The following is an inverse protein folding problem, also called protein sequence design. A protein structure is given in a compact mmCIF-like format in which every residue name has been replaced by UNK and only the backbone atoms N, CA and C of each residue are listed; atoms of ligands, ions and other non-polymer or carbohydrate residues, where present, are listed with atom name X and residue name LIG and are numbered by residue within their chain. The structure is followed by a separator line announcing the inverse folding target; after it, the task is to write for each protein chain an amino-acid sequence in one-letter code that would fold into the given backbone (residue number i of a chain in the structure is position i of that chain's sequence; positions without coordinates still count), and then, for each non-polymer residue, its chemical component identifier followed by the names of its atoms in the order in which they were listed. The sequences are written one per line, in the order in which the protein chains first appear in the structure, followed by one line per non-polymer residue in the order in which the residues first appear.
data_IF_293795546797
#
_entry.id   IF_293795546797
#
_cell.length_a   1.000
_cell.length_b   1.000
_cell.length_c   1.000
_cell.angle_alpha   90.00
_cell.angle_beta   90.00
_cell.angle_gamma   90.00
#
_symmetry.space_group_name_H-M   'P 1'
#
loop_
_entity.id
_entity.type
_entity.pdbx_description
1 polymer ?
#
# COMPACT_ATOMS: atom_id res chain seq x y z
N UNK A 1 29.09 -23.75 20.47
CA UNK A 1 30.01 -24.34 19.30
C UNK A 1 28.80 -25.45 18.96
N UNK A 2 28.45 -26.15 19.36
CA UNK A 2 26.77 -27.32 19.44
C UNK A 2 26.16 -26.68 19.31
N UNK A 3 25.72 -25.46 19.88
CA UNK A 3 24.24 -24.48 19.53
C UNK A 3 24.41 -24.09 17.88
N UNK A 4 25.76 -23.90 17.65
CA UNK A 4 25.73 -23.62 16.38
C UNK A 4 25.71 -24.34 15.23
N UNK A 5 25.91 -25.62 15.45
CA UNK A 5 25.97 -26.36 14.41
C UNK A 5 24.76 -27.82 14.81
N UNK A 6 23.72 -26.87 15.17
CA UNK A 6 22.51 -27.56 15.29
C UNK A 6 22.16 -29.23 15.78
N UNK A 7 23.50 -29.17 16.90
CA UNK A 7 23.87 -30.63 17.41
C UNK A 7 22.75 -30.63 19.05
N UNK A 8 21.20 -30.90 18.35
CA UNK A 8 20.71 -31.23 19.87
C UNK A 8 20.58 -32.31 20.39
N UNK A 9 21.36 -33.62 20.47
CA UNK A 9 21.69 -34.31 21.05
C UNK A 9 22.83 -34.38 22.07
N UNK A 10 23.88 -33.73 21.57
CA UNK A 10 25.09 -32.77 22.33
C UNK A 10 24.60 -31.85 23.38
N UNK A 11 23.89 -30.55 22.77
CA UNK A 11 23.61 -29.92 23.44
C UNK A 11 22.59 -30.61 24.85
N UNK A 12 21.92 -31.14 24.49
CA UNK A 12 20.83 -31.62 25.77
C UNK A 12 21.87 -32.70 26.86
N UNK A 13 22.86 -33.21 26.00
CA UNK A 13 23.77 -33.88 27.08
C UNK A 13 24.01 -33.47 27.72
N UNK A 14 24.81 -32.07 27.19
CA UNK A 14 25.99 -31.12 28.01
C UNK A 14 24.64 -30.30 29.39
N UNK A 15 23.50 -29.91 28.41
CA UNK A 15 22.82 -29.17 29.52
C UNK A 15 22.35 -30.26 31.02
N UNK A 16 22.03 -31.87 30.39
CA UNK A 16 21.64 -32.41 30.98
C UNK A 16 22.53 -32.23 32.22
N UNK A 17 24.12 -32.13 32.46
CA UNK A 17 25.34 -32.51 33.04
C UNK A 17 25.15 -31.03 34.08
N UNK A 18 24.07 -29.93 34.05
CA UNK A 18 23.82 -29.17 34.67
C UNK A 18 24.98 -27.78 34.40
N UNK A 19 25.30 -27.43 33.17
CA UNK A 19 26.13 -26.64 32.71
C UNK A 19 24.95 -25.41 32.38
N UNK A 20 25.23 -24.23 32.91
CA UNK A 20 24.49 -22.94 32.79
C UNK A 20 24.35 -22.43 31.02
N UNK A 21 23.01 -22.83 31.06
CA UNK A 21 22.49 -22.51 29.17
C UNK A 21 23.31 -21.40 28.47
N UNK A 22 23.09 -20.19 29.48
CA UNK A 22 23.73 -19.06 28.81
C UNK A 22 25.37 -18.86 28.94
N UNK A 23 25.98 -20.09 29.28
CA UNK A 23 27.12 -20.62 29.20
C UNK A 23 27.91 -18.85 30.10
N UNK A 24 29.26 -18.97 29.76
CA UNK A 24 30.35 -18.01 30.87
C UNK A 24 30.05 -16.48 30.67
N UNK A 25 30.02 -15.83 31.81
CA UNK A 25 29.73 -14.46 31.28
C UNK A 25 30.31 -13.48 30.56
N UNK A 26 30.56 -14.17 28.88
CA UNK A 26 30.94 -12.98 27.90
C UNK A 26 29.67 -12.92 27.25
N UNK A 27 28.76 -11.78 27.37
CA UNK A 27 27.73 -11.20 27.18
C UNK A 27 27.40 -10.96 25.83
N UNK A 28 28.78 -10.87 24.21
CA UNK A 28 28.22 -11.77 23.09
C UNK A 28 28.30 -12.48 22.45
N UNK A 29 27.72 -13.79 23.06
CA UNK A 29 28.14 -14.79 22.39
C UNK A 29 27.27 -15.73 23.44
N UNK A 30 25.93 -15.77 23.96
CA UNK A 30 25.33 -16.72 24.33
C UNK A 30 25.23 -17.81 23.54
N UNK A 31 24.99 -19.43 23.77
CA UNK A 31 24.61 -20.35 23.41
C UNK A 31 23.17 -19.94 22.46
N UNK A 32 22.09 -19.77 23.16
CA UNK A 32 20.58 -19.01 22.24
C UNK A 32 21.12 -18.20 20.89
N UNK A 33 21.57 -17.16 20.79
CA UNK A 33 22.37 -16.29 20.06
C UNK A 33 23.26 -17.31 18.92
N UNK A 34 23.51 -17.67 19.50
CA UNK A 34 24.98 -18.68 18.19
C UNK A 34 23.84 -19.49 17.24
N UNK A 35 23.07 -20.17 18.13
CA UNK A 35 21.63 -21.07 17.68
C UNK A 35 21.13 -20.29 16.33
N UNK A 36 20.47 -18.84 17.12
CA UNK A 36 19.38 -18.28 16.05
C UNK A 36 20.29 -17.63 14.14
N UNK A 37 21.65 -16.97 14.96
CA UNK A 37 22.42 -16.45 13.81
C UNK A 37 22.54 -17.71 12.85
N UNK A 38 22.43 -18.89 13.26
CA UNK A 38 23.42 -20.01 12.50
C UNK A 38 21.80 -20.65 12.14
N UNK A 39 20.32 -20.73 11.93
CA UNK A 39 19.15 -20.47 11.42
C UNK A 39 19.19 -22.20 11.96
N UNK A 40 19.73 -22.50 13.21
CA UNK A 40 19.10 -23.85 14.54
C UNK A 40 18.37 -23.88 15.29
N UNK A 41 17.03 -23.64 14.41
CA UNK A 41 15.62 -23.28 15.30
C UNK A 41 15.69 -24.32 16.33
N UNK A 42 15.61 -25.75 16.23
CA UNK A 42 15.34 -26.82 16.95
C UNK A 42 16.15 -26.38 18.31
N UNK A 43 17.26 -26.52 17.85
CA UNK A 43 18.68 -25.98 18.94
C UNK A 43 18.25 -25.08 19.99
N UNK A 44 17.58 -23.43 19.51
CA UNK A 44 17.22 -22.51 20.23
C UNK A 44 16.04 -22.75 20.63
N UNK A 45 14.94 -24.08 20.16
CA UNK A 45 13.76 -23.89 21.07
C UNK A 45 14.27 -24.72 22.33
N UNK A 46 15.33 -25.71 22.12
CA UNK A 46 15.52 -26.10 23.09
C UNK A 46 16.45 -25.74 23.97
N UNK A 47 17.28 -25.09 24.03
CA UNK A 47 18.02 -23.82 24.82
C UNK A 47 17.03 -23.21 25.82
N UNK A 48 15.77 -22.72 24.84
CA UNK A 48 14.60 -22.03 25.86
C UNK A 48 14.11 -22.80 26.62
N UNK A 49 13.62 -23.94 26.23
CA UNK A 49 13.09 -24.77 27.14
C UNK A 49 13.77 -25.57 28.54
N UNK A 50 15.54 -25.50 28.21
CA UNK A 50 16.30 -25.60 29.42
C UNK A 50 16.97 -24.56 30.23
N UNK A 51 15.83 -23.63 30.07
CA UNK A 51 16.17 -22.16 30.78
C UNK A 51 17.22 -21.23 30.34
N UNK A 52 17.49 -21.33 29.31
CA UNK A 52 18.14 -20.11 28.29
C UNK A 52 17.59 -18.83 28.71
N UNK A 53 18.47 -17.51 29.34
CA UNK A 53 17.74 -16.73 29.38
C UNK A 53 17.43 -15.30 27.72
N UNK A 54 16.56 -15.90 27.64
CA UNK A 54 15.96 -14.83 26.66
C UNK A 54 15.67 -13.36 26.34
N UNK A 55 16.25 -13.02 27.66
CA UNK A 55 15.96 -11.68 27.96
C UNK A 55 17.52 -10.97 28.49
N UNK A 56 18.58 -11.62 28.05
CA UNK A 56 19.94 -11.32 28.23
C UNK A 56 19.85 -9.92 27.05
N UNK A 57 19.98 -8.81 27.69
CA UNK A 57 20.30 -7.43 26.60
C UNK A 57 21.58 -7.43 26.53
N UNK A 58 22.95 -8.17 26.40
CA UNK A 58 24.10 -7.59 25.64
C UNK A 58 23.70 -6.36 25.01
N UNK A 59 24.37 -5.28 25.09
CA UNK A 59 24.03 -3.98 24.59
C UNK A 59 23.86 -3.92 23.48
N UNK A 60 23.69 -4.91 22.04
CA UNK A 60 23.17 -4.77 20.98
C UNK A 60 22.62 -6.02 20.52
N UNK A 61 22.21 -7.20 21.09
CA UNK A 61 21.16 -8.02 20.84
C UNK A 61 19.72 -8.73 21.54
N UNK A 62 18.94 -8.29 20.96
CA UNK A 62 17.62 -8.69 21.28
C UNK A 62 17.27 -9.77 20.55
N UNK A 63 16.83 -11.07 21.69
CA UNK A 63 17.02 -12.44 21.01
C UNK A 63 15.50 -12.59 20.01
N UNK A 64 14.29 -11.93 20.50
CA UNK A 64 13.20 -11.85 19.88
C UNK A 64 13.45 -11.06 18.44
N UNK A 65 13.68 -9.83 18.13
CA UNK A 65 14.05 -9.40 17.31
C UNK A 65 15.28 -9.96 16.16
N UNK A 66 15.97 -10.47 16.47
CA UNK A 66 16.84 -11.29 16.05
C UNK A 66 15.98 -12.66 15.44
N UNK A 67 15.56 -13.26 16.28
CA UNK A 67 14.64 -14.67 15.49
C UNK A 67 13.51 -13.94 14.47
N UNK A 68 12.78 -13.11 14.66
CA UNK A 68 12.04 -12.64 13.66
C UNK A 68 12.71 -12.23 12.51
N UNK A 69 13.79 -11.56 12.36
CA UNK A 69 15.04 -11.50 11.52
C UNK A 69 14.91 -12.35 10.43
N UNK A 70 15.45 -13.47 11.25
CA UNK A 70 16.24 -14.79 10.66
C UNK A 70 15.03 -15.69 10.26
N UNK A 71 13.59 -15.63 10.45
CA UNK A 71 12.61 -16.27 10.26
C UNK A 71 12.04 -17.91 10.90
N UNK A 72 12.81 -17.50 12.02
CA UNK A 72 12.54 -18.85 13.31
C UNK A 72 10.98 -19.07 13.55
N UNK A 73 10.16 -19.10 13.14
CA UNK A 73 8.87 -19.00 13.54
C UNK A 73 8.23 -19.53 14.44
N UNK A 74 8.47 -20.94 14.64
CA UNK A 74 8.23 -21.67 15.97
C UNK A 74 8.82 -21.42 17.45
N UNK A 75 10.67 -20.98 16.76
CA UNK A 75 11.13 -20.26 18.02
C UNK A 75 10.48 -19.18 18.62
N UNK A 76 9.83 -17.91 17.54
CA UNK A 76 9.25 -16.77 17.87
C UNK A 76 7.95 -17.05 18.67
N UNK A 77 6.99 -18.09 18.40
CA UNK A 77 5.62 -18.56 19.17
C UNK A 77 6.02 -18.93 20.28
N UNK A 78 7.50 -19.75 20.70
CA UNK A 78 7.99 -20.63 21.80
C UNK A 78 8.10 -19.22 22.91
N UNK A 79 9.04 -18.10 22.37
CA UNK A 79 9.06 -17.08 23.55
C UNK A 79 8.29 -15.75 23.74
N UNK A 80 7.42 -15.88 22.56
CA UNK A 80 5.74 -15.22 22.95
C UNK A 80 5.14 -15.75 24.14
N UNK A 81 4.83 -17.05 23.60
CA UNK A 81 4.22 -17.86 24.55
C UNK A 81 4.66 -18.01 26.02
N UNK A 82 6.07 -18.11 26.43
CA UNK A 82 7.30 -18.50 27.51
C UNK A 82 7.11 -16.93 28.38
N UNK A 83 7.42 -16.03 27.55
CA UNK A 83 7.52 -14.67 28.11
C UNK A 83 6.42 -13.68 28.16
N UNK A 84 5.34 -13.95 27.82
CA UNK A 84 4.17 -12.72 27.99
C UNK A 84 5.06 -11.85 26.70
N UNK A 85 5.75 -11.79 25.75
CA UNK A 85 6.16 -10.41 25.05
C UNK A 85 5.10 -9.84 24.14
N UNK A 86 4.64 -8.47 24.82
CA UNK A 86 3.89 -7.80 23.84
C UNK A 86 4.16 -8.09 22.41
N UNK A 87 3.31 -8.23 21.61
CA UNK A 87 3.86 -8.37 19.91
C UNK A 87 3.69 -7.04 19.37
N UNK A 88 2.83 -6.19 19.90
CA UNK A 88 2.76 -4.68 19.36
C UNK A 88 3.96 -3.66 20.13
N UNK A 89 5.12 -4.56 20.72
CA UNK A 89 6.34 -3.86 21.42
C UNK A 89 7.31 -2.78 20.44
N UNK A 90 7.67 -1.98 20.49
CA UNK A 90 8.67 -0.94 19.41
C UNK A 90 9.69 -1.70 20.35
N UNK A 91 10.73 -2.18 18.98
CA UNK A 91 11.20 -2.66 19.09
C UNK A 91 12.74 -2.24 18.74
N UNK A 92 12.56 -0.87 18.50
CA UNK A 92 13.36 0.32 18.38
C UNK A 92 13.14 1.41 16.89
N UNK A 93 13.64 2.21 16.75
CA UNK A 93 13.02 3.18 15.68
C UNK A 93 11.67 3.10 15.07
N UNK A 94 10.80 2.60 16.05
CA UNK A 94 9.14 2.90 15.53
C UNK A 94 8.46 1.34 15.09
N UNK A 95 9.96 0.36 14.81
CA UNK A 95 10.11 -1.10 14.22
C UNK A 95 8.71 -1.84 15.35
N UNK A 96 7.64 -2.60 14.67
CA UNK A 96 7.23 -3.84 15.41
C UNK A 96 7.77 -5.23 15.17
N UNK A 97 7.13 -5.87 15.59
CA UNK A 97 7.31 -7.60 15.10
C UNK A 97 7.70 -7.69 13.65
N UNK A 98 5.95 -7.44 13.49
CA UNK A 98 5.48 -7.42 12.00
C UNK A 98 5.91 -7.23 11.14
N UNK A 99 6.83 -5.17 11.39
CA UNK A 99 7.13 -4.72 10.49
C UNK A 99 8.74 -5.19 10.55
N UNK A 100 9.10 -5.61 11.19
CA UNK A 100 10.46 -6.83 11.12
C UNK A 100 10.49 -7.62 9.83
N UNK A 101 8.94 -8.74 9.94
CA UNK A 101 8.89 -9.99 9.73
C UNK A 101 8.46 -9.20 8.42
N UNK A 102 7.91 -8.18 7.80
CA UNK A 102 7.74 -7.72 6.57
C UNK A 102 8.81 -7.17 5.65
N UNK A 103 10.07 -6.32 6.36
CA UNK A 103 10.82 -5.98 5.71
C UNK A 103 11.97 -6.79 5.47
N UNK A 104 11.96 -8.03 6.04
CA UNK A 104 12.97 -9.46 5.86
C UNK A 104 12.04 -10.43 5.46
N UNK A 105 11.19 -10.31 4.34
CA UNK A 105 10.24 -10.93 3.76
C UNK A 105 10.39 -12.36 4.85
N UNK A 106 9.71 -12.51 5.57
CA UNK A 106 9.85 -14.04 6.37
C UNK A 106 8.21 -13.76 6.51
N UNK A 107 7.87 -15.05 5.88
CA UNK A 107 6.44 -15.07 5.56
C UNK A 107 6.04 -16.27 6.59
N UNK A 108 6.35 -17.03 7.17
CA UNK A 108 6.16 -18.13 7.68
C UNK A 108 6.10 -17.11 9.86
N UNK A 109 7.13 -16.11 9.61
CA UNK A 109 7.18 -15.38 11.00
C UNK A 109 6.06 -14.52 10.71
N UNK A 110 5.68 -13.82 9.93
CA UNK A 110 4.33 -12.96 9.74
C UNK A 110 2.89 -13.66 9.74
N UNK A 111 3.04 -15.23 9.51
CA UNK A 111 1.64 -15.94 9.47
C UNK A 111 1.16 -15.56 11.35
N UNK A 112 2.70 -16.96 11.82
CA UNK A 112 2.83 -16.98 13.38
C UNK A 112 2.52 -15.76 14.36
N UNK A 113 3.05 -14.42 13.96
CA UNK A 113 2.20 -13.66 14.29
C UNK A 113 1.34 -12.77 14.24
N UNK A 114 0.38 -13.09 13.35
CA UNK A 114 -1.16 -12.88 12.92
C UNK A 114 -1.96 -13.92 13.64
N UNK A 115 -1.27 -15.08 13.53
CA UNK A 115 -2.05 -16.40 14.38
C UNK A 115 -2.30 -16.26 16.21
N UNK A 116 -1.10 -15.49 16.16
CA UNK A 116 -0.90 -14.86 17.93
C UNK A 116 -2.05 -13.83 17.78
N UNK A 117 -2.15 -12.85 17.19
CA UNK A 117 -3.31 -12.02 17.28
C UNK A 117 -2.42 -10.44 17.55
N UNK A 118 -1.25 -10.19 16.96
CA UNK A 118 -0.63 -9.29 16.48
C UNK A 118 -1.17 -7.97 15.77
N UNK A 119 -1.35 -6.64 16.08
CA UNK A 119 -2.06 -5.97 15.64
C UNK A 119 -1.19 -5.25 14.28
N UNK A 120 -2.28 -5.45 13.13
CA UNK A 120 -1.76 -5.15 11.54
C UNK A 120 -2.12 -3.92 11.42
N UNK A 121 -2.85 -3.13 12.37
CA UNK A 121 -3.30 -1.47 11.76
C UNK A 121 -2.16 -0.63 11.60
N UNK A 122 -1.64 -0.69 12.87
CA UNK A 122 -0.79 0.56 12.81
C UNK A 122 1.22 0.05 11.82
N UNK A 123 1.17 -0.83 12.01
CA UNK A 123 2.57 -1.18 11.04
C UNK A 123 1.96 -0.88 9.55
N UNK A 124 0.63 -1.38 8.83
CA UNK A 124 0.27 -1.03 7.46
C UNK A 124 -0.43 0.24 7.53
N UNK A 125 -0.83 1.16 8.72
CA UNK A 125 -0.62 2.86 8.36
C UNK A 125 0.83 3.30 8.04
N UNK A 126 1.81 2.51 9.06
CA UNK A 126 3.16 2.98 8.85
C UNK A 126 4.21 2.66 7.28
N UNK A 127 3.55 1.73 6.86
CA UNK A 127 4.13 1.75 5.94
C UNK A 127 3.71 2.78 4.17
N UNK A 128 1.98 2.91 4.66
CA UNK A 128 1.54 3.93 3.77
C UNK A 128 2.33 5.42 4.28
N UNK A 129 2.45 5.58 5.50
CA UNK A 129 3.23 7.20 5.61
C UNK A 129 4.45 6.75 5.30
N UNK A 130 5.40 5.91 5.35
CA UNK A 130 7.07 5.47 4.99
C UNK A 130 6.71 5.73 3.33
N UNK A 131 5.59 5.60 2.40
CA UNK A 131 5.33 5.69 1.35
C UNK A 131 6.47 3.87 0.90
N UNK A 132 6.16 2.98 1.77
CA UNK A 132 7.55 1.49 1.71
C UNK A 132 5.79 0.62 1.00
N UNK A 133 5.35 1.18 0.13
CA UNK A 133 4.29 0.46 -0.67
C UNK A 133 4.96 -1.50 -1.01
N UNK A 134 5.81 -1.66 -1.64
CA UNK A 134 6.68 -2.66 -1.45
C UNK A 134 6.28 -3.95 0.20
N UNK A 135 6.63 -2.76 0.93
CA UNK A 135 6.60 -3.48 2.37
C UNK A 135 4.95 -4.20 2.55
N UNK A 136 4.11 -3.16 2.25
CA UNK A 136 2.43 -3.11 1.95
C UNK A 136 1.99 -4.47 0.99
N UNK A 137 2.63 -4.64 -0.25
CA UNK A 137 2.24 -5.00 -0.97
C UNK A 137 2.58 -6.58 -0.50
N UNK A 138 3.79 -6.70 -0.51
CA UNK A 138 4.18 -8.25 0.07
C UNK A 138 3.79 -8.70 1.27
N UNK A 139 3.00 -7.79 2.58
CA UNK A 139 2.42 -8.10 3.27
C UNK A 139 0.95 -8.40 3.10
N UNK A 140 0.18 -8.18 2.32
CA UNK A 140 -1.36 -8.28 1.86
C UNK A 140 -1.05 -9.94 0.98
N UNK A 141 0.35 -10.16 -0.27
CA UNK A 141 0.40 -11.12 -0.62
C UNK A 141 0.81 -12.49 0.57
N UNK A 142 1.66 -12.19 1.16
CA UNK A 142 2.03 -13.24 1.96
C UNK A 142 0.92 -13.72 3.19
N UNK A 143 0.16 -12.50 3.43
CA UNK A 143 -0.65 -12.71 4.57
C UNK A 143 -2.43 -11.85 4.42
N UNK A 144 -2.60 -12.13 3.28
CA UNK A 144 -4.13 -11.76 3.00
C UNK A 144 -5.49 -12.04 3.54
N UNK A 145 -5.17 -13.79 3.96
CA UNK A 145 -6.14 -14.05 4.77
C UNK A 145 -6.36 -13.71 6.32
N UNK A 146 -5.04 -13.71 6.85
CA UNK A 146 -5.40 -13.59 8.27
C UNK A 146 -4.94 -11.90 8.46
N UNK A 147 -4.50 -11.02 7.54
CA UNK A 147 -4.48 -9.78 7.46
C UNK A 147 -6.32 -9.10 7.73
N UNK A 148 -6.81 -9.87 6.71
CA UNK A 148 -8.02 -9.96 6.25
C UNK A 148 -9.02 -9.89 7.54
N UNK A 149 -9.07 -11.21 8.17
CA UNK A 149 -9.46 -11.61 9.64
C UNK A 149 -9.10 -10.81 10.94
N UNK A 150 -7.93 -10.33 10.82
CA UNK A 150 -7.07 -9.54 12.09
C UNK A 150 -8.32 -7.71 11.88
N UNK A 151 -8.16 -7.42 10.59
CA UNK A 151 -8.43 -5.63 10.55
C UNK A 151 -9.62 -5.72 10.10
N UNK A 152 -10.40 -6.66 9.63
CA UNK A 152 -11.99 -6.51 9.09
C UNK A 152 -12.25 -5.43 8.10
N UNK A 153 -13.35 -5.86 7.51
CA UNK A 153 -14.26 -4.62 6.49
C UNK A 153 -13.90 -3.28 6.87
N UNK A 154 -14.22 -2.42 7.81
CA UNK A 154 -13.86 -1.47 7.99
C UNK A 154 -12.87 -0.70 8.22
N UNK A 155 -11.59 -1.91 8.88
CA UNK A 155 -10.09 -1.50 8.57
C UNK A 155 -9.60 -1.70 7.39
N UNK A 156 -10.24 -2.64 6.29
CA UNK A 156 -9.77 -2.43 5.02
C UNK A 156 -9.87 -1.01 4.21
N UNK A 157 -11.25 -0.89 4.34
CA UNK A 157 -11.56 0.51 4.12
C UNK A 157 -10.69 1.49 4.60
N UNK A 158 -10.70 1.59 5.62
CA UNK A 158 -10.02 2.80 6.18
C UNK A 158 -8.14 2.59 5.47
N UNK A 159 -7.95 1.60 5.32
CA UNK A 159 -6.44 0.99 4.95
C UNK A 159 -6.55 1.85 3.57
N UNK A 160 -7.29 1.09 2.77
CA UNK A 160 -8.06 2.19 1.08
C UNK A 160 -8.23 3.39 1.28
N UNK A 161 -8.54 4.05 2.14
CA UNK A 161 -8.53 5.54 1.68
C UNK A 161 -7.34 6.19 1.89
N UNK A 162 -6.48 5.52 3.37
CA UNK A 162 -5.29 6.03 3.11
C UNK A 162 -4.23 5.74 2.16
N UNK A 163 -4.03 5.33 1.44
CA UNK A 163 -3.45 4.73 0.71
C UNK A 163 -3.62 5.43 -0.64
N UNK A 164 -5.16 5.61 -0.85
CA UNK A 164 -5.64 6.60 -1.94
C UNK A 164 -5.58 8.01 -1.95
N UNK A 165 -5.07 8.28 -0.44
CA UNK A 165 -5.49 10.16 -0.15
C UNK A 165 -4.00 10.76 -0.02
N UNK A 166 -2.68 9.69 0.22
CA UNK A 166 -1.40 10.05 0.73
C UNK A 166 -0.98 10.26 -0.73
N UNK A 167 -0.02 11.45 -0.70
CA UNK A 167 0.78 12.14 -1.35
C UNK A 167 1.86 11.09 -1.93
N UNK A 168 2.14 10.59 -3.35
CA UNK A 168 3.27 9.84 -2.99
C UNK A 168 4.34 10.53 -4.44
N UNK A 169 5.62 10.13 -4.15
CA UNK A 169 6.45 10.44 -5.58
C UNK A 169 6.06 9.69 -6.75
N UNK A 170 6.37 10.24 -8.00
CA UNK A 170 5.94 9.38 -10.05
C UNK A 170 6.31 8.09 -9.29
N UNK A 171 7.88 7.86 -8.56
CA UNK A 171 8.39 6.40 -8.80
C UNK A 171 7.40 5.47 -7.88
N UNK A 172 6.41 5.92 -7.08
CA UNK A 172 5.88 5.11 -6.27
C UNK A 172 3.97 4.95 -6.61
N UNK A 173 4.02 6.08 -7.56
CA UNK A 173 2.66 5.80 -7.73
C UNK A 173 1.96 4.07 -8.26
N UNK A 174 2.91 3.63 -9.31
CA UNK A 174 2.26 2.22 -10.01
C UNK A 174 2.84 1.62 -8.64
N UNK A 175 2.98 1.54 -7.61
CA UNK A 175 3.13 0.68 -6.63
C UNK A 175 1.52 1.03 -5.92
N UNK A 176 1.55 2.12 -5.38
CA UNK A 176 0.39 2.69 -4.64
C UNK A 176 -0.97 2.52 -5.39
N UNK A 177 -1.07 2.45 -6.52
CA UNK A 177 -1.96 1.78 -7.78
C UNK A 177 -2.32 0.33 -7.67
N UNK A 178 -1.42 -0.65 -7.73
CA UNK A 178 -0.80 -2.01 -7.55
C UNK A 178 -1.81 -2.16 -6.05
N UNK A 179 -1.10 -1.21 -4.96
CA UNK A 179 -1.77 -1.81 -3.80
C UNK A 179 -2.95 -1.71 -3.23
N UNK A 180 -3.68 -0.56 -3.94
CA UNK A 180 -5.04 -0.11 -3.83
C UNK A 180 -5.95 -1.38 -4.64
N UNK A 181 -5.55 -1.33 -5.71
CA UNK A 181 -6.41 -2.73 -6.22
C UNK A 181 -6.37 -4.13 -5.56
N UNK A 182 -5.13 -4.36 -5.33
CA UNK A 182 -5.01 -5.30 -4.29
C UNK A 182 -6.26 -5.67 -2.87
N UNK A 183 -6.19 -4.55 -2.22
CA UNK A 183 -7.34 -3.70 -1.53
C UNK A 183 -8.89 -4.20 -1.82
N UNK A 184 -9.17 -3.55 -3.04
CA UNK A 184 -10.14 -3.52 -3.57
C UNK A 184 -10.61 -4.92 -3.96
N UNK A 185 -9.73 -5.33 -3.96
CA UNK A 185 -10.13 -7.33 -4.75
C UNK A 185 -10.31 -8.39 -2.85
N UNK A 186 -9.80 -7.31 -2.30
CA UNK A 186 -10.18 -8.11 -1.02
C UNK A 186 -11.13 -7.96 -0.75
N UNK A 187 -11.34 -6.47 -0.76
CA UNK A 187 -12.83 -6.00 -0.74
C UNK A 187 -14.17 -6.79 -1.21
N UNK A 188 -14.03 -7.09 -3.13
CA UNK A 188 -14.88 -7.86 -3.36
C UNK A 188 -14.88 -9.09 -2.99
N UNK A 189 -13.50 -9.67 -2.23
CA UNK A 189 -14.53 -11.13 -1.94
C UNK A 189 -15.03 -11.37 -1.62
N UNK A 190 -15.07 -10.65 0.02
CA UNK A 190 -15.92 -9.63 0.94
C UNK A 190 -17.43 -10.03 0.80
N UNK A 191 -17.57 -9.58 -0.21
CA UNK A 191 -19.23 -9.05 -1.38
C UNK A 191 -19.49 -10.54 -1.71
N UNK A 192 -18.87 -11.13 -2.51
CA UNK A 192 -18.99 -12.50 -2.85
C UNK A 192 -19.18 -13.84 -1.76
N UNK A 193 -18.17 -14.02 -0.77
CA UNK A 193 -18.23 -14.65 0.07
C UNK A 193 -19.38 -14.76 0.60
N UNK A 194 -20.31 -16.06 1.21
CA UNK A 194 -21.40 -15.81 2.22
C UNK A 194 -21.17 -16.14 3.27
N UNK A 195 -21.19 -14.85 3.94
CA UNK A 195 -20.51 -15.05 5.52
C UNK A 195 -21.57 -14.82 6.03
N UNK A 196 -22.31 -14.46 7.07
CA UNK A 196 -23.68 -13.72 7.78
C UNK A 196 -23.64 -12.58 8.25
N UNK A 197 -22.29 -12.39 8.94
CA UNK A 197 -21.89 -11.14 10.42
C UNK A 197 -21.39 -10.12 10.08
N UNK A 198 -20.94 -10.23 8.34
CA UNK A 198 -20.43 -8.29 8.19
C UNK A 198 -20.32 -8.24 7.07
N UNK A 199 -20.98 -8.29 6.04
CA UNK A 199 -21.46 -8.04 4.60
C UNK A 199 -21.82 -5.83 4.45
N UNK A 200 -20.07 -5.56 4.05
CA UNK A 200 -20.43 -4.03 3.57
C UNK A 200 -21.96 -4.12 2.75
N UNK A 201 -22.61 -3.31 2.66
CA UNK A 201 -24.06 -3.24 2.29
C UNK A 201 -23.12 -2.53 0.67
N UNK A 202 -23.90 -3.21 -0.23
CA UNK A 202 -23.58 -2.67 -1.87
C UNK A 202 -23.77 -1.40 -1.99
N UNK A 203 -24.58 -0.72 -1.32
CA UNK A 203 -24.57 0.62 -1.58
C UNK A 203 -23.88 1.71 -0.61
N UNK A 204 -23.26 1.12 0.21
CA UNK A 204 -22.46 1.06 1.05
C UNK A 204 -20.81 1.62 0.48
N UNK A 205 -20.47 -0.03 -0.38
CA UNK A 205 -19.12 0.06 -0.79
C UNK A 205 -19.56 1.12 -2.30
N UNK A 206 -20.47 0.92 -3.00
CA UNK A 206 -20.54 2.04 -4.11
C UNK A 206 -20.19 3.55 -3.54
N UNK A 207 -20.96 3.91 -2.50
CA UNK A 207 -21.16 4.80 -2.17
C UNK A 207 -19.33 5.22 -1.77
N UNK A 208 -18.82 4.10 -1.08
CA UNK A 208 -17.31 4.53 -0.60
C UNK A 208 -16.09 4.37 -1.94
N UNK A 209 -16.56 4.08 -2.99
CA UNK A 209 -15.67 3.89 -4.41
C UNK A 209 -15.98 5.37 -5.10
N UNK A 210 -18.04 5.65 -5.17
CA UNK A 210 -17.73 7.23 -5.42
C UNK A 210 -17.11 8.02 -4.96
N UNK A 211 -16.84 8.21 -3.15
CA UNK A 211 -16.28 8.71 -2.55
C UNK A 211 -14.81 9.25 -2.69
N UNK A 212 -14.35 7.56 -3.33
CA UNK A 212 -12.47 7.92 -3.42
C UNK A 212 -12.29 8.42 -4.61
N UNK A 213 -13.14 8.29 -5.76
CA UNK A 213 -13.19 8.83 -6.87
C UNK A 213 -13.16 10.34 -6.86
N UNK A 214 -14.27 10.93 -6.05
CA UNK A 214 -14.03 12.50 -6.29
C UNK A 214 -12.84 12.37 -5.25
N UNK A 215 -12.29 11.97 -4.53
CA UNK A 215 -11.03 12.49 -3.58
C UNK A 215 -10.13 12.41 -4.81
N UNK A 216 -9.90 11.33 -5.81
CA UNK A 216 -9.14 11.50 -6.68
C UNK A 216 -9.06 11.90 -8.19
N UNK A 217 -10.05 12.84 -8.59
CA UNK A 217 -10.32 13.92 -9.63
C UNK A 217 -10.39 14.85 -8.87
N UNK A 218 -10.34 15.18 -7.60
CA UNK A 218 -10.08 16.76 -7.40
C UNK A 218 -8.98 17.50 -7.93
N UNK A 219 -9.39 18.63 -7.95
CA UNK A 219 -8.85 19.37 -9.13
C UNK A 219 -7.05 19.61 -8.79
N UNK A 220 -6.82 19.93 -7.79
CA UNK A 220 -5.20 19.82 -7.23
C UNK A 220 -4.79 18.21 -7.26
N UNK A 221 -5.50 17.31 -7.12
CA UNK A 221 -4.61 16.25 -6.76
C UNK A 221 -5.14 14.90 -7.78
N UNK A 222 -5.72 15.36 -8.57
CA UNK A 222 -5.83 14.07 -10.07
C UNK A 222 -5.13 13.17 -10.59
N UNK A 223 -5.53 12.10 -9.91
CA UNK A 223 -4.46 10.88 -10.20
C UNK A 223 -5.31 10.01 -11.23
N UNK A 224 -4.56 10.31 -12.45
CA UNK A 224 -5.62 9.27 -13.77
C UNK A 224 -5.30 8.01 -13.20
N UNK A 225 -4.46 7.58 -12.86
CA UNK A 225 -4.31 6.20 -12.92
C UNK A 225 -5.19 5.30 -11.74
N UNK A 226 -5.04 6.47 -10.62
CA UNK A 226 -6.10 5.88 -9.61
C UNK A 226 -7.57 5.78 -9.53
N UNK A 227 -7.97 7.28 -10.25
CA UNK A 227 -9.15 6.95 -10.73
C UNK A 227 -9.54 6.03 -12.09
N UNK A 228 -8.42 5.77 -13.12
CA UNK A 228 -9.06 4.56 -13.89
C UNK A 228 -9.34 2.88 -13.39
N UNK A 229 -8.48 3.12 -12.30
CA UNK A 229 -9.14 1.70 -11.49
C UNK A 229 -10.34 1.92 -10.64
N UNK A 230 -10.20 2.74 -9.80
CA UNK A 230 -11.67 3.31 -9.79
C UNK A 230 -12.95 2.82 -10.15
N UNK A 231 -12.93 3.35 -11.47
CA UNK A 231 -13.61 3.62 -12.48
C UNK A 231 -13.87 1.71 -13.47
N UNK A 232 -13.08 0.96 -12.72
CA UNK A 232 -13.07 -0.58 -13.35
C UNK A 232 -13.93 -1.56 -12.28
N UNK A 233 -13.37 -0.88 -11.38
CA UNK A 233 -14.55 -1.35 -9.82
C UNK A 233 -15.89 -1.16 -10.03
N UNK A 234 -16.25 0.33 -10.86
CA UNK A 234 -17.90 0.48 -11.01
C UNK A 234 -17.54 1.60 -10.01
N UNK A 235 -16.95 2.44 -10.00
CA UNK A 235 -17.60 3.80 -9.28
C UNK A 235 -17.88 4.55 -10.26
N UNK A 236 -18.97 5.59 -9.76
CA UNK A 236 -19.71 6.53 -10.28
C UNK A 236 -18.95 7.97 -10.52
N UNK A 237 -19.24 8.57 -11.81
CA UNK A 237 -18.85 10.08 -11.35
C UNK A 237 -19.81 10.67 -11.05
N UNK A 238 -19.52 11.45 -9.55
CA UNK A 238 -21.16 12.27 -9.32
C UNK A 238 -21.47 13.32 -10.56
N UNK A 239 -22.58 13.90 -10.79
CA UNK A 239 -23.14 15.12 -11.53
C UNK A 239 -22.21 16.30 -11.16
N UNK A 240 -22.41 16.60 -9.93
CA UNK A 240 -20.94 17.67 -9.50
C UNK A 240 -19.87 17.87 -9.95
N UNK A 241 -18.77 16.77 -10.32
CA UNK A 241 -17.63 16.84 -10.95
C UNK A 241 -18.37 16.94 -12.14
N UNK A 242 -18.93 16.65 -13.27
CA UNK A 242 -19.28 17.11 -14.38
C UNK A 242 -19.26 18.66 -14.82
N UNK A 243 -20.40 19.15 -13.73
CA UNK A 243 -20.59 20.62 -13.71
C UNK A 243 -19.53 21.22 -13.48
N UNK A 244 -18.44 20.83 -12.63
CA UNK A 244 -17.33 21.97 -12.36
C UNK A 244 -16.62 21.47 -13.11
N UNK A 245 -16.18 20.55 -14.26
CA UNK A 245 -15.68 20.54 -15.21
C UNK A 245 -16.03 20.88 -16.19
N UNK A 246 -17.14 21.08 -16.69
CA UNK A 246 -17.87 21.67 -17.90
C UNK A 246 -17.61 23.70 -17.37
N UNK A 247 -18.35 23.59 -16.38
CA UNK A 247 -17.81 25.42 -15.95
C UNK A 247 -16.64 25.84 -15.89
N UNK A 248 -15.18 24.93 -15.48
CA UNK A 248 -14.12 25.78 -15.90
C UNK A 248 -13.91 25.80 -17.45
N UNK A 249 -14.15 24.32 -17.93
CA UNK A 249 -13.88 24.39 -19.53
C UNK A 249 -14.57 25.74 -20.02
N UNK A 250 -15.89 25.66 -19.90
CA UNK A 250 -17.07 26.73 -20.62
C UNK A 250 -16.61 28.33 -20.22
N UNK A 251 -15.62 28.47 -18.84
CA UNK A 251 -15.32 29.77 -18.64
C UNK A 251 -14.42 30.62 -19.81
N UNK A 252 -15.16 31.88 -19.95
CA UNK A 252 -14.51 32.87 -20.73
C UNK A 252 -13.07 33.13 -20.42
N UNK A 253 -12.28 32.36 -19.39
CA UNK A 253 -10.75 32.71 -19.22
C UNK A 253 -10.06 31.48 -19.67
N UNK A 254 -10.97 30.59 -19.73
CA UNK A 254 -10.27 29.31 -20.69
C UNK A 254 -10.08 29.54 -21.72
N UNK A 255 -11.14 29.80 -22.61
CA UNK A 255 -11.12 30.07 -24.21
C UNK A 255 -9.89 31.61 -24.52
N UNK A 256 -9.76 32.36 -23.46
CA UNK A 256 -8.83 33.31 -24.14
C UNK A 256 -7.10 33.41 -23.36
N UNK A 257 -7.43 32.36 -21.72
CA UNK A 257 -5.69 31.77 -21.24
C UNK A 257 -5.57 30.76 -20.54
N UNK A 258 -6.00 30.37 -21.59
CA UNK A 258 -5.60 28.82 -21.42
C UNK A 258 -4.36 28.30 -20.14
N UNK A 259 -3.61 29.21 -20.52
CA UNK A 259 -2.17 28.84 -19.34
C UNK A 259 -2.06 29.29 -18.10
N UNK A 260 -2.93 30.42 -18.41
CA UNK A 260 -3.47 31.13 -16.59
C UNK A 260 -4.23 30.06 -15.81
N UNK A 261 -5.28 29.19 -16.82
CA UNK A 261 -6.20 28.56 -16.26
C UNK A 261 -5.22 27.14 -15.47
N UNK A 262 -4.79 26.43 -16.59
CA UNK A 262 -4.02 25.75 -16.27
C UNK A 262 -2.98 25.79 -15.15
N UNK A 263 -2.15 27.28 -15.17
CA UNK A 263 -1.53 27.32 -13.79
C UNK A 263 -2.14 27.10 -12.66
N UNK A 264 -3.55 27.77 -12.63
CA UNK A 264 -4.38 27.36 -11.31
C UNK A 264 -4.86 25.95 -11.25
N UNK A 265 -4.99 25.39 -12.10
CA UNK A 265 -5.46 23.89 -12.04
C UNK A 265 -4.74 22.76 -13.01
N UNK A 266 -3.74 22.61 -12.67
CA UNK A 266 -2.51 21.94 -13.58
C UNK A 266 -2.90 20.35 -14.03
N UNK A 267 -3.46 19.80 -13.42
CA UNK A 267 -4.14 18.75 -14.00
C UNK A 267 -6.04 18.78 -14.44
N UNK A 268 -6.48 19.93 -14.66
CA UNK A 268 -7.55 20.01 -15.08
C UNK A 268 -8.07 18.94 -16.50
N UNK A 269 -6.73 18.89 -17.29
CA UNK A 269 -6.93 18.03 -18.68
C UNK A 269 -6.69 16.58 -18.75
N UNK A 270 -5.88 16.25 -17.43
CA UNK A 270 -5.79 14.84 -17.28
C UNK A 270 -6.89 14.40 -16.43
N UNK A 271 -8.02 14.78 -15.91
CA UNK A 271 -8.98 14.62 -14.92
C UNK A 271 -9.92 14.48 -16.13
N UNK A 272 -10.35 15.72 -17.08
CA UNK A 272 -10.99 15.60 -17.94
C UNK A 272 -10.83 14.48 -19.07
N UNK A 273 -9.37 14.53 -20.03
CA UNK A 273 -9.45 13.31 -20.37
C UNK A 273 -9.82 11.81 -20.56
N UNK A 274 -9.80 11.94 -19.22
CA UNK A 274 -10.44 10.33 -18.28
C UNK A 274 -11.41 10.05 -17.96
N UNK A 275 -12.35 11.16 -17.58
CA UNK A 275 -13.60 11.41 -17.58
C UNK A 275 -14.00 11.50 -18.74
N UNK A 276 -13.91 11.91 -20.04
CA UNK A 276 -13.99 12.25 -21.29
C UNK A 276 -14.02 11.08 -21.88
N UNK A 277 -13.22 9.90 -21.79
CA UNK A 277 -12.67 9.02 -22.51
C UNK A 277 -13.66 7.75 -21.37
N UNK A 278 -13.45 7.66 -20.53
CA UNK A 278 -14.62 6.46 -19.75
C UNK A 278 -16.62 7.05 -20.47
N UNK A 279 -16.59 7.93 -19.99
CA UNK A 279 -17.53 8.41 -20.80
C UNK A 279 -17.75 7.91 -22.02
N UNK A 280 -16.85 8.00 -23.07
CA UNK A 280 -16.92 8.35 -24.21
C UNK A 280 -17.26 6.11 -24.82
N UNK A 281 -16.55 6.19 -24.08
CA UNK A 281 -16.40 4.30 -24.29
C UNK A 281 -17.36 3.69 -23.33
N UNK A 282 -18.41 3.86 -22.69
CA UNK A 282 -19.36 3.92 -22.25
C UNK A 282 -20.75 3.84 -23.63
N UNK A 283 -21.48 2.22 -23.21
CA UNK A 283 -22.28 2.06 -24.21
C UNK A 283 -23.76 3.10 -23.94
N UNK A 284 -24.52 3.17 -24.85
CA UNK A 284 -26.27 3.95 -24.61
C UNK A 284 -26.86 3.84 -23.41
N UNK A 285 -27.12 2.28 -23.17
CA UNK A 285 -27.77 1.99 -22.03
C UNK A 285 -26.91 2.53 -20.75
N UNK A 286 -25.72 2.06 -20.36
CA UNK A 286 -25.03 2.34 -19.61
C UNK A 286 -24.62 4.31 -18.95
N UNK A 287 -25.58 5.18 -20.04
CA UNK A 287 -25.20 6.62 -20.16
C UNK A 287 -26.31 6.86 -19.17
N UNK A 288 -26.57 7.41 -17.99
CA UNK A 288 -27.36 8.28 -17.50
C UNK A 288 -27.26 9.28 -18.01
N UNK A 289 -28.60 9.89 -17.46
CA UNK A 289 -28.56 11.22 -18.05
C UNK A 289 -27.78 12.56 -17.89
N UNK A 290 -27.03 12.44 -16.69
CA UNK A 290 -25.85 13.71 -16.50
C UNK A 290 -24.71 12.89 -17.24
N UNK A 291 -24.76 11.81 -17.90
CA UNK A 291 -22.91 11.71 -19.10
C UNK A 291 -23.12 11.99 -20.08
N UNK A 292 -25.02 11.78 -20.94
CA UNK A 292 -25.63 12.34 -21.52
C UNK A 292 -25.09 13.71 -21.92
N UNK A 293 -26.19 14.82 -20.95
CA UNK A 293 -26.03 16.18 -20.47
C UNK A 293 -23.98 16.37 -20.95
N UNK A 294 -23.06 15.75 -20.22
CA UNK A 294 -21.75 15.60 -20.34
C UNK A 294 -21.51 16.00 -21.72
N UNK A 295 -21.56 15.02 -22.25
CA UNK A 295 -20.61 14.89 -23.40
C UNK A 295 -21.91 15.65 -24.62
N UNK A 296 -23.04 16.19 -24.48
CA UNK A 296 -23.22 17.24 -25.09
C UNK A 296 -22.88 18.42 -24.97
N UNK A 297 -22.44 18.98 -23.92
CA UNK A 297 -22.23 19.97 -23.44
C UNK A 297 -20.69 20.50 -22.94
N UNK A 298 -19.94 19.15 -23.79
CA UNK A 298 -18.26 19.68 -23.69
C UNK A 298 -18.00 20.72 -25.16
N UNK A 299 -17.28 21.66 -24.92
CA UNK A 299 -16.88 22.31 -25.75
C UNK A 299 -15.81 21.74 -27.00
N UNK A 300 -15.83 21.84 -28.25
CA UNK A 300 -14.72 20.99 -28.83
C UNK A 300 -13.32 21.94 -29.02
N UNK A 301 -13.36 23.08 -28.88
CA UNK A 301 -11.96 23.01 -28.83
C UNK A 301 -10.96 22.63 -27.71
N UNK A 302 -11.90 22.01 -26.17
CA UNK A 302 -11.04 21.71 -25.34
C UNK A 302 -10.61 19.79 -26.01
N UNK A 303 -11.47 19.28 -26.65
CA UNK A 303 -11.84 18.12 -27.07
C UNK A 303 -10.25 18.17 -28.34
N UNK A 304 -10.31 18.62 -29.34
CA UNK A 304 -9.45 19.16 -30.29
C UNK A 304 -7.99 19.25 -29.31
N UNK A 305 -8.06 20.15 -28.42
CA UNK A 305 -6.47 20.37 -27.90
C UNK A 305 -6.27 19.03 -27.21
N UNK A 306 -6.79 18.39 -26.64
CA UNK A 306 -6.05 16.82 -26.25
C UNK A 306 -5.75 16.03 -27.29
N UNK A 307 -6.35 16.00 -28.40
CA UNK A 307 -6.52 15.07 -29.60
C UNK A 307 -5.15 15.36 -29.76
N UNK A 308 -4.61 16.79 -30.31
CA UNK A 308 -3.63 17.57 -30.35
C UNK A 308 -2.50 17.10 -30.15
N UNK A 309 -2.73 17.60 -28.35
CA UNK A 309 -1.17 17.11 -27.03
C UNK A 309 -1.10 15.59 -27.39
N UNK A 310 -2.13 14.48 -27.47
CA UNK A 310 -1.74 13.17 -27.52
C UNK A 310 -1.18 12.74 -28.80
N UNK A 311 -1.84 13.26 -30.18
CA UNK A 311 -1.27 13.59 -31.21
C UNK A 311 0.30 13.28 -31.45
N UNK A 312 1.05 14.29 -30.80
CA UNK A 312 2.33 15.01 -30.25
C UNK A 312 3.27 14.48 -29.02
N UNK A 313 2.53 13.42 -28.27
CA UNK A 313 3.04 12.99 -27.23
C UNK A 313 3.47 14.04 -26.30
N UNK A 314 2.71 14.80 -25.53
CA UNK A 314 3.11 15.94 -24.78
C UNK A 314 2.20 15.54 -23.82
N UNK A 315 3.12 16.21 -22.54
CA UNK A 315 2.10 16.15 -21.60
C UNK A 315 0.49 16.98 -21.49
N UNK A 316 -0.26 16.32 -20.90
CA UNK A 316 -1.54 17.18 -20.80
C UNK A 316 -1.25 17.96 -19.46
N UNK A 317 -0.44 19.27 -19.89
CA UNK A 317 -0.59 20.17 -18.86
C UNK A 317 0.10 21.33 -19.50
N UNK A 318 -0.23 22.83 -18.50
CA UNK A 318 0.36 24.14 -19.09
C UNK A 318 1.52 23.78 -20.03
N UNK A 319 2.46 22.96 -19.31
CA UNK A 319 4.04 22.71 -20.29
C UNK A 319 3.89 22.39 -21.68
N UNK A 320 2.99 21.14 -22.08
CA UNK A 320 2.27 20.42 -23.13
C UNK A 320 2.09 21.47 -24.26
N UNK A 321 0.99 22.56 -23.52
CA UNK A 321 0.46 23.75 -24.30
C UNK A 321 2.06 24.76 -24.86
N UNK A 322 2.55 24.88 -23.82
CA UNK A 322 3.76 26.12 -23.94
C UNK A 322 4.52 25.57 -25.44
N UNK A 323 5.06 23.98 -25.04
CA UNK A 323 5.76 22.88 -26.14
C UNK A 323 5.06 23.05 -27.54
N UNK A 324 3.87 23.02 -27.10
CA UNK A 324 2.96 22.84 -29.15
C UNK A 324 3.16 24.80 -29.48
N UNK A 325 3.00 25.74 -28.46
CA UNK A 325 3.09 27.04 -29.14
C UNK A 325 4.52 27.62 -29.46
N UNK A 326 5.65 27.39 -29.05
CA UNK A 326 6.86 27.27 -29.52
C UNK A 326 6.92 26.12 -30.36
N UNK A 327 7.19 25.24 -30.92
CA UNK A 327 6.91 24.60 -32.06
C UNK A 327 6.03 25.25 -33.39
N UNK A 328 4.99 26.04 -33.15
CA UNK A 328 4.02 26.63 -33.94
C UNK A 328 4.74 27.69 -34.47
N UNK A 329 5.49 28.23 -33.47
CA UNK A 329 6.23 29.61 -33.73
C UNK A 329 7.30 29.38 -34.48
N UNK A 330 7.89 28.56 -34.37
CA UNK A 330 9.43 28.28 -34.69
C UNK A 330 8.90 27.80 -36.55
N UNK A 331 7.67 27.16 -36.65
CA UNK A 331 7.17 26.79 -37.72
C UNK A 331 7.04 27.59 -38.67
N UNK A 332 6.10 29.24 -37.78
CA UNK A 332 6.23 30.26 -38.58
C UNK A 332 6.82 31.36 -38.63
N UNK A 333 8.26 31.08 -38.43
CA UNK A 333 9.12 31.98 -38.90
C UNK A 333 9.99 31.28 -39.89
N UNK A 334 9.73 31.49 -41.20
CA UNK A 334 10.75 31.13 -42.56
C UNK A 334 12.12 31.59 -42.32
N UNK A 335 12.80 30.49 -42.51
CA UNK A 335 14.17 31.11 -42.16
C UNK A 335 14.95 32.43 -43.32
N UNK A 336 15.47 33.20 -42.87
CA UNK A 336 16.72 34.42 -43.36
C UNK A 336 16.43 34.22 -45.26
#
# INVERSE_FOLDING_TARGET
MAARLGLDDIVSFILDQGIDPDGPENFFRTPLAEAILHDQESTAILLVHKGASVGLQPPHFDVYSAAVSQGLAELVKVIVTTKGIDLNSNLGYGCTALTLAVYHRRARVLRTLLELGADVKAPLKQFCEHHTFSSLLWALEAGALMIRESLGIQGLVNLAVTVATEQVPPTQKSRQVVALQNLLDLLQRERSAVFPEAVLPAEEFDCFLDALLQSALSVDRADAALASVLLRYGARVRAGTFLQLLGILNSVTFAKDNLRCLRRYPKLLQSFDLVYSHCANLTNHERGFSINYFVANVPHYAVQLIDELKRRDLPLSARGIRMMNSREEERATPGP
#
